data_IF_049460256193
#
_entry.id   IF_049460256193
#
_cell.length_a   1.000
_cell.length_b   1.000
_cell.length_c   1.000
_cell.angle_alpha   90.00
_cell.angle_beta   90.00
_cell.angle_gamma   90.00
#
_symmetry.space_group_name_H-M   'P 1'
#
loop_
_entity.id
_entity.type
_entity.pdbx_description
1 polymer ?
#
# COMPACT_ATOMS: atom_id res chain seq x y z
N UNK A 1 26.17 12.64 45.91
CA UNK A 1 26.52 12.31 44.89
C UNK A 1 25.55 11.35 44.05
N UNK A 2 24.77 11.75 43.10
CA UNK A 2 24.34 12.65 42.21
C UNK A 2 22.95 12.60 42.22
N UNK A 3 22.25 13.87 42.55
CA UNK A 3 20.83 14.18 42.12
C UNK A 3 20.74 14.94 40.70
N UNK A 4 20.44 13.64 39.99
CA UNK A 4 20.28 14.45 38.60
C UNK A 4 19.48 14.82 38.25
N UNK A 5 18.77 15.87 38.40
CA UNK A 5 18.07 16.78 37.74
C UNK A 5 16.80 15.99 36.93
N UNK A 6 15.62 16.15 36.99
CA UNK A 6 14.79 15.59 35.81
C UNK A 6 14.57 17.00 35.46
N UNK A 7 14.30 17.21 34.25
CA UNK A 7 14.21 18.56 33.70
C UNK A 7 12.46 18.43 33.61
N UNK A 8 11.94 19.15 34.40
CA UNK A 8 10.34 19.50 34.16
C UNK A 8 10.11 19.86 33.05
N UNK A 9 10.89 19.59 31.83
CA UNK A 9 10.43 19.85 30.52
C UNK A 9 9.96 18.34 29.41
N UNK A 10 10.39 16.73 30.92
CA UNK A 10 10.48 15.78 29.51
C UNK A 10 9.01 15.45 29.77
N UNK A 11 8.05 15.44 30.85
CA UNK A 11 6.96 15.42 31.18
C UNK A 11 6.12 15.72 30.31
N UNK A 12 6.18 17.26 30.06
CA UNK A 12 5.31 17.97 29.00
C UNK A 12 5.46 17.69 27.69
N UNK A 13 6.67 17.06 27.21
CA UNK A 13 6.70 16.44 25.44
C UNK A 13 5.91 15.51 25.20
N UNK A 14 5.96 14.34 25.66
CA UNK A 14 5.39 13.06 25.79
C UNK A 14 3.81 13.08 25.32
N UNK A 15 3.05 13.66 26.21
CA UNK A 15 2.00 13.73 25.30
C UNK A 15 1.17 14.72 24.37
N UNK A 16 2.51 16.01 24.37
CA UNK A 16 2.12 16.84 22.90
C UNK A 16 2.91 15.58 21.91
N UNK A 17 3.36 15.15 22.12
CA UNK A 17 4.18 14.34 20.94
C UNK A 17 3.03 12.99 20.71
N UNK A 18 2.77 12.56 21.23
CA UNK A 18 1.29 11.11 21.32
C UNK A 18 0.58 11.65 20.57
N UNK A 19 -0.03 13.28 21.01
CA UNK A 19 -0.89 13.95 19.99
C UNK A 19 -0.80 14.16 18.54
N UNK A 20 0.32 14.61 18.77
CA UNK A 20 1.06 15.02 17.33
C UNK A 20 1.18 13.43 16.30
N UNK A 21 0.85 12.25 17.29
CA UNK A 21 0.80 11.62 16.35
C UNK A 21 -0.01 10.70 16.08
N UNK A 22 -0.91 11.11 16.72
CA UNK A 22 -2.41 10.14 16.74
C UNK A 22 -3.44 11.34 15.10
N UNK A 23 -2.66 12.44 15.06
CA UNK A 23 -3.04 13.18 14.06
C UNK A 23 -3.01 12.60 12.43
N UNK A 24 -1.29 12.15 11.97
CA UNK A 24 -0.88 11.79 11.07
C UNK A 24 -1.31 10.74 10.26
N UNK A 25 -2.45 9.77 11.28
CA UNK A 25 -3.35 8.65 10.58
C UNK A 25 -4.03 8.92 9.23
N UNK A 26 -3.48 10.01 8.56
CA UNK A 26 -4.16 9.96 7.02
C UNK A 26 -4.82 8.39 5.96
N UNK A 27 -5.80 8.03 6.62
CA UNK A 27 -6.13 6.87 6.30
C UNK A 27 -6.74 7.10 4.83
N UNK A 28 -6.53 6.42 3.62
CA UNK A 28 -7.38 5.81 2.04
C UNK A 28 -9.02 6.39 2.70
N UNK A 29 -8.84 7.53 1.54
CA UNK A 29 -9.83 8.47 1.15
C UNK A 29 -10.85 7.48 0.15
N UNK A 30 -12.21 7.16 0.46
CA UNK A 30 -12.87 6.73 -0.73
C UNK A 30 -13.07 7.88 -1.91
N UNK A 31 -12.74 7.99 -2.50
CA UNK A 31 -13.50 8.74 -4.41
C UNK A 31 -14.93 8.50 -4.27
N UNK A 32 -15.50 9.41 -3.71
CA UNK A 32 -17.41 9.15 -4.17
C UNK A 32 -17.75 9.40 -5.74
N UNK A 33 -18.72 8.17 -5.56
CA UNK A 33 -19.04 8.39 -7.10
C UNK A 33 -18.34 7.01 -7.73
N UNK A 34 -17.16 6.83 -7.71
CA UNK A 34 -16.61 5.47 -8.12
C UNK A 34 -17.18 4.07 -7.60
N UNK A 35 -17.80 3.44 -8.75
CA UNK A 35 -18.51 1.85 -8.92
C UNK A 35 -17.10 1.41 -8.24
N UNK A 36 -17.58 -0.29 -7.88
CA UNK A 36 -16.83 -1.16 -7.59
C UNK A 36 -16.35 -1.57 -8.47
N UNK A 37 -15.28 -2.26 -8.67
CA UNK A 37 -14.36 -2.36 -10.01
C UNK A 37 -15.32 -4.09 -10.35
N UNK A 38 -15.05 -4.52 -11.34
CA UNK A 38 -15.98 -5.52 -11.81
C UNK A 38 -15.28 -6.73 -11.31
N UNK A 39 -15.92 -7.83 -11.10
CA UNK A 39 -15.24 -9.05 -10.87
C UNK A 39 -14.63 -9.82 -12.27
N UNK A 40 -13.68 -10.35 -12.19
CA UNK A 40 -12.86 -11.15 -13.00
C UNK A 40 -12.03 -11.98 -12.46
N UNK A 41 -11.85 -12.87 -13.71
CA UNK A 41 -10.78 -14.13 -13.50
C UNK A 41 -9.41 -14.18 -14.36
N UNK A 42 -8.59 -14.46 -13.72
CA UNK A 42 -7.62 -14.73 -15.16
C UNK A 42 -6.16 -15.59 -14.23
N UNK A 43 -6.03 -16.18 -15.59
CA UNK A 43 -5.33 -17.52 -15.42
C UNK A 43 -3.40 -16.65 -15.23
N UNK A 44 -3.08 -17.71 -14.31
CA UNK A 44 -1.77 -17.09 -13.88
C UNK A 44 -0.76 -17.93 -14.73
N UNK A 45 0.38 -17.34 -14.89
CA UNK A 45 1.28 -17.85 -15.56
C UNK A 45 1.72 -19.31 -15.06
N UNK A 46 1.29 -19.84 -13.42
CA UNK A 46 1.43 -21.46 -13.21
C UNK A 46 0.37 -22.50 -13.36
N UNK A 47 -0.98 -21.45 -14.11
CA UNK A 47 -2.48 -22.42 -14.65
C UNK A 47 -3.52 -22.14 -13.08
N UNK A 48 -2.94 -21.43 -12.20
CA UNK A 48 -4.15 -21.51 -11.32
C UNK A 48 -4.58 -20.00 -11.54
N UNK A 49 -6.27 -20.17 -10.88
CA UNK A 49 -7.28 -19.04 -11.48
C UNK A 49 -7.23 -18.01 -9.87
N UNK A 50 -7.03 -16.96 -10.30
CA UNK A 50 -7.18 -15.70 -9.54
C UNK A 50 -8.18 -14.87 -10.03
N UNK A 51 -9.40 -14.58 -8.86
CA UNK A 51 -10.56 -14.16 -8.88
C UNK A 51 -10.27 -12.33 -8.54
N UNK A 52 -10.70 -11.84 -8.88
CA UNK A 52 -10.74 -10.25 -8.09
C UNK A 52 -11.42 -10.50 -6.60
N UNK A 53 -12.47 -11.15 -6.24
CA UNK A 53 -13.53 -11.34 -5.57
C UNK A 53 -12.27 -11.71 -4.02
N UNK A 54 -11.34 -12.56 -4.57
CA UNK A 54 -10.18 -13.24 -3.41
C UNK A 54 -9.33 -12.40 -2.75
N UNK A 55 -9.49 -10.95 -3.74
CA UNK A 55 -8.30 -9.79 -3.40
C UNK A 55 -9.10 -8.60 -2.45
N UNK A 56 -10.75 -9.03 -2.61
CA UNK A 56 -11.43 -8.41 -1.50
C UNK A 56 -11.29 -7.88 0.05
N UNK A 57 -11.75 -6.45 0.47
CA UNK A 57 -11.19 -6.07 1.59
C UNK A 57 -10.35 -5.98 1.82
N UNK A 58 -8.94 -5.93 1.15
CA UNK A 58 -7.85 -5.17 1.29
C UNK A 58 -7.65 -4.40 0.27
N UNK A 59 -6.58 -2.77 0.25
CA UNK A 59 -6.23 -2.71 -0.58
C UNK A 59 -5.20 -3.20 -1.59
N UNK A 60 -5.88 -2.90 -3.08
CA UNK A 60 -4.63 -3.32 -4.29
C UNK A 60 -4.83 -2.64 -5.32
N UNK A 61 -3.59 -2.46 -5.39
CA UNK A 61 -3.11 -2.06 -7.02
C UNK A 61 -3.05 -2.83 -7.81
N UNK A 62 -3.77 -2.69 -9.21
CA UNK A 62 -3.72 -3.43 -10.04
C UNK A 62 -3.34 -2.30 -11.27
N UNK A 63 -2.06 -3.07 -11.60
CA UNK A 63 -1.43 -2.51 -13.25
C UNK A 63 -1.40 -3.33 -14.16
N UNK A 64 -1.96 -2.71 -15.26
CA UNK A 64 -1.78 -3.33 -16.40
C UNK A 64 -0.59 -3.04 -17.64
N UNK A 65 -0.02 -4.16 -18.11
CA UNK A 65 1.38 -4.11 -18.43
C UNK A 65 1.66 -4.37 -19.28
N UNK A 66 2.55 -4.86 -20.33
CA UNK A 66 3.24 -5.10 -21.33
C UNK A 66 4.82 -5.32 -21.67
N UNK A 67 5.47 -6.35 -22.17
CA UNK A 67 6.99 -6.29 -22.42
C UNK A 67 7.23 -5.06 -23.18
N UNK A 68 6.19 -5.07 -24.60
CA UNK A 68 6.88 -3.95 -25.45
C UNK A 68 6.84 -2.62 -24.85
N UNK A 69 6.01 -2.81 -23.88
CA UNK A 69 5.18 -1.00 -23.33
C UNK A 69 6.87 -0.39 -22.93
N UNK A 70 7.28 0.45 -22.97
CA UNK A 70 8.46 1.01 -22.85
C UNK A 70 8.14 1.70 -21.45
N UNK A 71 7.24 2.46 -21.35
CA UNK A 71 6.70 3.09 -19.57
C UNK A 71 6.56 2.24 -18.97
N UNK A 72 5.87 1.23 -19.05
CA UNK A 72 5.74 0.32 -18.13
C UNK A 72 6.86 -0.69 -17.19
N UNK A 73 7.81 -0.63 -18.54
CA UNK A 73 9.51 -1.31 -17.59
C UNK A 73 9.93 -0.06 -17.10
N UNK A 74 10.04 1.33 -17.12
CA UNK A 74 10.77 2.07 -16.49
C UNK A 74 10.34 2.41 -15.32
N UNK A 75 8.63 1.77 -14.84
CA UNK A 75 7.76 2.17 -13.85
C UNK A 75 7.77 0.48 -13.19
N UNK A 76 8.23 -0.45 -13.59
CA UNK A 76 8.07 -1.37 -13.09
C UNK A 76 9.19 -1.71 -11.34
N UNK A 77 10.48 -1.21 -11.56
CA UNK A 77 11.47 -1.14 -10.24
C UNK A 77 10.68 -0.42 -9.46
N UNK A 78 10.54 0.67 -9.80
CA UNK A 78 9.13 1.49 -8.39
C UNK A 78 7.97 0.57 -7.86
N UNK A 79 7.10 0.23 -8.60
CA UNK A 79 5.75 -0.68 -8.55
C UNK A 79 6.67 -1.86 -7.50
N UNK A 80 8.00 -2.84 -8.04
CA UNK A 80 8.66 -3.51 -7.06
C UNK A 80 9.09 -2.99 -5.50
N UNK A 81 9.67 -2.09 -5.52
CA UNK A 81 9.48 -1.10 -4.54
C UNK A 81 8.90 -1.22 -3.54
N UNK A 82 7.21 -0.64 -3.99
CA UNK A 82 5.43 -1.02 -3.53
C UNK A 82 5.38 -2.03 -3.20
N UNK A 83 5.91 -2.76 -3.79
CA UNK A 83 5.21 -4.13 -2.97
C UNK A 83 5.24 -4.33 -2.25
N UNK A 84 6.84 -4.52 -2.06
CA UNK A 84 7.65 -5.22 -1.16
C UNK A 84 7.62 -4.62 0.26
N UNK A 85 7.45 -2.76 0.39
CA UNK A 85 7.43 -2.49 1.27
C UNK A 85 5.84 -2.20 1.88
N UNK A 86 4.64 -1.96 0.69
CA UNK A 86 3.12 -1.45 0.99
C UNK A 86 2.75 -2.94 1.60
N UNK A 87 3.27 -4.46 1.10
CA UNK A 87 2.74 -5.53 1.56
C UNK A 87 2.99 -5.62 2.95
N UNK A 88 3.39 -5.16 3.51
CA UNK A 88 3.35 -5.30 5.01
C UNK A 88 2.73 -4.18 5.84
N UNK A 89 1.72 -3.53 5.00
CA UNK A 89 0.56 -2.48 5.28
C UNK A 89 -0.73 -2.95 4.86
N UNK A 90 -0.48 -3.86 4.17
CA UNK A 90 -1.54 -5.21 3.95
C UNK A 90 -2.06 -4.34 2.80
N UNK A 91 -1.35 -3.61 1.59
CA UNK A 91 -1.90 -3.51 0.43
C UNK A 91 -1.06 -4.39 -0.57
N UNK A 92 -1.78 -4.70 -1.50
CA UNK A 92 -1.44 -5.67 -2.21
C UNK A 92 -1.01 -5.18 -4.09
N UNK A 93 -0.14 -5.70 -4.63
CA UNK A 93 0.09 -5.12 -6.02
C UNK A 93 0.07 -6.12 -6.88
N UNK A 94 -1.02 -5.98 -8.00
CA UNK A 94 -1.10 -6.86 -9.13
C UNK A 94 -0.97 -6.57 -10.34
N UNK A 95 0.12 -7.19 -10.70
CA UNK A 95 0.34 -6.78 -12.30
C UNK A 95 -0.04 -8.08 -13.54
N UNK A 96 -0.81 -7.56 -14.03
CA UNK A 96 -1.60 -8.07 -15.22
C UNK A 96 -0.63 -7.46 -16.65
N UNK A 97 -0.31 -8.82 -17.22
CA UNK A 97 0.49 -8.52 -18.33
C UNK A 97 -0.74 -9.14 -19.44
N UNK A 98 -0.76 -8.02 -19.94
CA UNK A 98 -1.19 -8.45 -21.51
C UNK A 98 -0.65 -9.10 -22.47
N UNK A 99 -0.57 -10.24 -23.04
CA UNK A 99 -0.06 -11.23 -23.98
C UNK A 99 -0.87 -10.78 -25.56
N UNK A 100 -0.68 -9.66 -26.14
CA UNK A 100 -0.76 -9.26 -27.29
C UNK A 100 0.27 -9.69 -28.51
#
# INVERSE_FOLDING_TARGET
>A
MTFSKRPKGFIAVVPTLLLSFSVLAGGLMRVPGTPAAADFELMAPGGSVHRLADSLGRPLVLNFWATWCPPCRTEMPSLQRAYERLGEEGIDVLAIRSCL
#
